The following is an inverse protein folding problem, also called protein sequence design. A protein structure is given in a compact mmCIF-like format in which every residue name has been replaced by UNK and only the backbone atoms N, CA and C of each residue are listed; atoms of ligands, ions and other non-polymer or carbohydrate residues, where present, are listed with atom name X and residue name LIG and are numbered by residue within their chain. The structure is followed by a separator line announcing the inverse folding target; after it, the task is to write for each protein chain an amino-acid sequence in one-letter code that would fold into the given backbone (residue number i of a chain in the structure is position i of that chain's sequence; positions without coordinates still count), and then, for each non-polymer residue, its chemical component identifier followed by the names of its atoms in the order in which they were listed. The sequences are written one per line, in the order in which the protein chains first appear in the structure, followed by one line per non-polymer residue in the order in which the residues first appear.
data_IF_930513614047
#
_entry.id   IF_930513614047
#
_cell.length_a   1.000
_cell.length_b   1.000
_cell.length_c   1.000
_cell.angle_alpha   90.00
_cell.angle_beta   90.00
_cell.angle_gamma   90.00
#
_symmetry.space_group_name_H-M   'P 1'
#
loop_
_entity.id
_entity.type
_entity.pdbx_description
1 polymer ?
#
# COMPACT_ATOMS: atom_id res chain seq x y z
N UNK A 1 -15.79 1.52 -21.80
CA UNK A 1 -15.35 1.93 -20.44
C UNK A 1 -14.09 2.56 -20.14
N UNK A 2 -14.10 3.42 -20.18
CA UNK A 2 -13.05 4.80 -20.60
C UNK A 2 -11.55 4.37 -19.14
N UNK A 3 -10.83 3.79 -20.26
CA UNK A 3 -9.20 3.92 -19.32
C UNK A 3 -8.44 4.31 -19.60
N UNK A 4 -8.22 5.88 -19.69
CA UNK A 4 -7.78 7.32 -19.96
C UNK A 4 -8.42 7.91 -18.61
N UNK A 5 -6.92 8.00 -18.02
CA UNK A 5 -7.29 9.39 -16.94
C UNK A 5 -6.64 9.22 -15.24
N UNK A 6 -6.30 8.49 -15.04
CA UNK A 6 -5.40 8.35 -13.73
C UNK A 6 -4.04 8.90 -13.71
N UNK A 7 -3.69 10.31 -13.62
CA UNK A 7 -2.87 10.86 -13.33
C UNK A 7 -2.37 11.63 -11.59
N UNK A 8 -1.57 11.66 -11.98
CA UNK A 8 -1.17 11.94 -10.70
C UNK A 8 -1.71 11.17 -9.27
N UNK A 9 -2.29 11.77 -7.89
CA UNK A 9 -2.41 10.71 -6.52
C UNK A 9 -2.94 9.75 -6.89
N UNK A 10 -4.39 10.01 -7.77
CA UNK A 10 -5.35 8.97 -7.97
C UNK A 10 -4.78 7.67 -8.86
N UNK A 11 -3.88 8.12 -9.60
CA UNK A 11 -2.98 6.26 -10.52
C UNK A 11 -2.06 5.81 -8.88
N UNK A 12 -1.61 6.44 -8.09
CA UNK A 12 -0.57 5.99 -7.11
C UNK A 12 -1.93 5.31 -6.28
N UNK A 13 -3.24 5.90 -5.58
CA UNK A 13 -3.69 5.44 -4.79
C UNK A 13 -4.43 4.12 -5.31
N UNK A 14 -4.79 4.12 -6.59
CA UNK A 14 -5.28 2.43 -6.91
C UNK A 14 -4.07 1.92 -7.32
N UNK A 15 -3.24 2.49 -7.51
CA UNK A 15 -1.97 1.38 -7.70
C UNK A 15 -1.03 0.51 -6.17
N UNK A 16 -1.56 1.23 -4.93
CA UNK A 16 -0.78 0.90 -3.84
C UNK A 16 -2.24 0.26 -3.44
N UNK A 17 -3.28 0.50 -3.68
CA UNK A 17 -4.94 -0.50 -3.14
C UNK A 17 -4.66 -1.80 -3.88
N UNK A 18 -4.27 -1.79 -5.22
CA UNK A 18 -4.37 -3.32 -5.98
C UNK A 18 -2.88 -3.83 -5.40
N UNK A 19 -2.23 -3.53 -4.90
CA UNK A 19 -0.70 -3.74 -4.62
C UNK A 19 -1.35 -4.60 -2.70
N UNK A 20 -1.59 -3.54 -2.32
CA UNK A 20 -1.71 -4.14 -0.94
C UNK A 20 -2.88 -5.62 -0.91
N UNK A 21 -4.48 -5.53 -2.01
CA UNK A 21 -5.40 -6.36 -2.14
C UNK A 21 -4.49 -7.75 -2.22
N UNK A 22 -3.63 -7.72 -3.29
CA UNK A 22 -3.26 -8.81 -4.16
C UNK A 22 -1.64 -9.28 -3.07
N UNK A 23 -1.86 -8.54 -2.01
CA UNK A 23 -0.32 -9.36 -1.59
C UNK A 23 -0.69 -9.92 0.12
N UNK A 24 -0.53 -11.49 -0.41
CA UNK A 24 -0.38 -12.39 0.90
C UNK A 24 0.39 -11.60 2.31
N UNK A 25 -0.43 -11.72 3.33
CA UNK A 25 0.39 -11.28 4.97
C UNK A 25 1.48 -12.57 5.44
N UNK A 26 1.27 -13.45 4.94
CA UNK A 26 2.19 -14.57 5.36
C UNK A 26 3.56 -14.35 4.04
N UNK A 27 3.71 -14.18 3.12
CA UNK A 27 4.69 -13.72 2.24
C UNK A 27 5.60 -12.63 3.18
N UNK A 28 4.67 -11.67 3.75
CA UNK A 28 5.57 -10.86 5.19
C UNK A 28 6.07 -11.06 6.47
N UNK A 29 5.45 -12.79 6.50
CA UNK A 29 6.10 -13.02 7.79
C UNK A 29 4.79 -12.88 8.64
N UNK A 30 3.73 -11.91 8.16
CA UNK A 30 2.74 -11.77 8.84
C UNK A 30 1.82 -12.86 9.55
N UNK A 31 2.19 -13.18 10.72
CA UNK A 31 1.37 -14.90 10.80
C UNK A 31 -0.73 -14.24 10.93
N UNK A 32 -1.22 -14.86 10.69
CA UNK A 32 -2.42 -14.74 10.43
C UNK A 32 -3.02 -15.45 11.94
N UNK A 33 -3.09 -14.72 12.73
CA UNK A 33 -3.82 -15.48 14.49
C UNK A 33 -5.24 -15.12 14.06
N UNK A 34 -6.11 -14.49 13.38
CA UNK A 34 -7.30 -14.41 13.49
C UNK A 34 -8.23 -14.46 12.22
N UNK A 35 -9.02 -14.36 12.08
CA UNK A 35 -10.45 -14.87 10.65
C UNK A 35 -10.15 -13.35 9.97
N UNK A 36 -9.71 -12.76 9.28
CA UNK A 36 -9.67 -11.90 8.78
C UNK A 36 -10.54 -11.69 7.15
N UNK A 37 -11.27 -10.59 6.98
CA UNK A 37 -12.06 -10.04 6.24
C UNK A 37 -11.07 -10.14 4.78
N UNK A 38 -10.27 -9.53 4.67
CA UNK A 38 -9.66 -9.28 3.74
C UNK A 38 -8.03 -10.61 3.46
N UNK A 39 -8.34 -11.02 1.72
CA UNK A 39 -7.62 -11.82 1.41
C UNK A 39 -5.88 -11.61 1.27
N UNK A 40 -5.90 -10.07 1.12
CA UNK A 40 -4.28 -9.31 1.30
C UNK A 40 -4.44 -8.85 2.32
N UNK A 41 -3.40 -7.68 2.85
CA UNK A 41 -2.89 -6.86 3.53
C UNK A 41 -4.25 -5.71 3.76
N UNK A 42 -4.08 -5.72 5.48
CA UNK A 42 -5.19 -4.73 5.84
C UNK A 42 -4.15 -3.23 5.80
N UNK A 43 -4.82 -2.04 5.83
CA UNK A 43 -4.09 -0.66 5.80
C UNK A 43 -3.53 -0.47 7.11
N UNK A 44 -3.48 -1.23 8.22
CA UNK A 44 -3.20 -1.16 9.52
C UNK A 44 -1.02 -1.95 9.21
N UNK A 45 -1.74 -2.91 8.19
CA UNK A 45 -0.13 -3.74 8.07
C UNK A 45 1.03 -2.97 7.52
N UNK A 46 0.24 -2.53 6.48
CA UNK A 46 1.07 -1.39 5.31
C UNK A 46 1.46 0.07 6.11
N UNK A 47 0.22 0.39 6.76
CA UNK A 47 0.86 1.32 7.66
C UNK A 47 2.01 1.59 8.55
N UNK A 48 1.89 0.25 9.35
CA UNK A 48 2.59 -0.07 10.25
C UNK A 48 4.08 -0.51 9.45
N UNK A 49 4.55 -0.93 8.15
CA UNK A 49 5.46 -1.17 7.73
C UNK A 49 6.03 -0.05 6.81
N UNK A 50 5.30 0.88 6.45
CA UNK A 50 5.54 2.14 6.30
C UNK A 50 5.96 3.26 7.72
N UNK A 51 6.04 2.68 8.91
CA UNK A 51 6.25 3.94 9.55
C UNK A 51 5.21 4.95 9.44
N UNK A 52 3.73 4.61 9.14
CA UNK A 52 2.89 6.02 8.88
C UNK A 52 1.48 5.77 9.22
N UNK A 53 0.35 6.98 9.81
CA UNK A 53 -1.00 6.21 10.14
C UNK A 53 -1.67 5.74 9.04
N UNK A 54 -2.44 4.61 9.99
CA UNK A 54 -3.62 3.91 9.10
C UNK A 54 -4.35 4.95 8.03
N UNK A 55 -4.87 6.23 8.76
CA UNK A 55 -5.23 7.17 8.53
C UNK A 55 -4.39 8.01 7.15
N UNK A 56 -3.48 7.88 6.90
CA UNK A 56 -2.72 8.51 5.88
C UNK A 56 -2.41 7.62 5.28
N UNK A 57 -2.32 6.24 4.98
CA UNK A 57 -1.99 5.34 3.97
C UNK A 57 -3.76 5.57 3.72
N UNK A 58 -4.48 5.45 4.09
CA UNK A 58 -5.97 5.28 4.15
C UNK A 58 -6.21 6.79 2.40
N UNK A 59 -5.68 7.80 3.14
CA UNK A 59 -5.82 9.32 2.43
C UNK A 59 -5.25 8.66 0.88
N UNK A 60 -3.71 8.29 1.04
CA UNK A 60 -3.31 7.88 -0.63
C UNK A 60 -4.09 6.81 -1.05
N UNK A 61 -4.61 5.78 -0.62
CA UNK A 61 -5.45 5.08 -1.36
C UNK A 61 -6.75 5.34 -1.99
N UNK A 62 -7.31 6.93 -1.39
CA UNK A 62 -7.61 7.85 -2.22
C UNK A 62 -7.31 8.44 -3.01
N UNK A 63 -6.43 8.79 -3.78
CA UNK A 63 -5.82 9.47 -4.42
C UNK A 63 -5.74 11.11 -3.74
N UNK A 64 -5.89 11.16 -2.73
CA UNK A 64 -6.36 12.83 -2.42
C UNK A 64 -4.79 13.47 -2.65
N UNK A 65 -5.29 14.86 -2.84
CA UNK A 65 -3.74 15.54 -2.83
C UNK A 65 -3.34 15.99 -1.20
N UNK A 66 -2.24 15.40 -0.83
CA UNK A 66 -1.62 15.25 -0.09
C UNK A 66 -0.04 15.17 -0.43
N UNK A 67 1.22 15.87 0.01
CA UNK A 67 2.57 16.38 -0.43
C UNK A 67 3.13 15.04 0.34
N UNK A 68 3.25 14.04 -0.33
CA UNK A 68 3.98 13.07 0.22
C UNK A 68 5.63 13.03 -0.33
N UNK A 69 6.23 12.79 0.68
CA UNK A 69 8.20 12.69 0.98
C UNK A 69 8.12 11.37 0.01
N UNK A 70 9.24 11.42 -0.96
CA UNK A 70 9.78 9.87 -1.16
C UNK A 70 10.37 9.34 0.58
N UNK A 71 10.73 10.25 1.28
CA UNK A 71 10.96 9.61 2.80
C UNK A 71 9.97 8.97 3.59
N UNK A 72 8.73 9.45 3.48
CA UNK A 72 7.27 8.69 4.02
C UNK A 72 7.27 7.58 2.99
N UNK A 73 7.05 7.31 1.76
CA UNK A 73 7.15 5.75 0.79
C UNK A 73 7.98 5.10 1.68
N UNK A 74 9.10 5.98 1.68
CA UNK A 74 10.31 4.76 2.39
C UNK A 74 10.34 4.07 3.16
N UNK A 75 9.12 3.38 3.45
CA UNK A 75 9.37 2.47 5.25
C UNK A 75 10.17 1.28 4.03
N UNK A 76 11.29 1.44 4.93
CA UNK A 76 12.88 0.48 5.10
C UNK A 76 12.20 -1.13 4.36
N UNK A 77 10.88 -1.44 4.92
CA UNK A 77 10.61 -2.90 4.51
C UNK A 77 9.53 -3.03 3.52
N UNK A 78 9.20 -1.70 3.32
CA UNK A 78 8.33 -1.82 1.71
C UNK A 78 9.14 -1.66 0.88
N UNK A 79 10.21 -0.64 1.19
CA UNK A 79 11.24 -0.51 -0.17
C UNK A 79 11.76 -1.80 -0.91
N UNK A 80 11.90 -2.82 -0.11
CA UNK A 80 12.62 -3.58 -0.23
C UNK A 80 11.87 -4.83 -1.17
N UNK A 81 10.32 -4.80 -0.68
CA UNK A 81 9.54 -5.61 -1.06
C UNK A 81 9.14 -4.96 -2.91
N UNK A 82 8.51 -3.53 -2.94
CA UNK A 82 7.67 -3.27 -3.90
C UNK A 82 8.87 -3.30 -5.51
N UNK A 83 10.51 -2.72 -4.53
CA UNK A 83 11.13 -3.25 -5.93
C UNK A 83 11.85 -4.57 -6.01
N UNK A 84 11.61 -5.35 -5.34
CA UNK A 84 11.83 -6.75 -4.89
C UNK A 84 11.25 -8.01 -6.58
N UNK A 85 10.34 -7.17 -7.18
CA UNK A 85 9.91 -7.90 -8.53
C UNK A 85 10.20 -7.27 -10.02
N UNK A 86 11.74 -6.07 -9.83
CA UNK A 86 12.29 -5.52 -10.44
C UNK A 86 13.65 -6.33 -10.72
N UNK A 87 13.98 -7.33 -10.79
CA UNK A 87 14.76 -8.43 -10.93
C UNK A 87 14.50 -9.86 -11.53
#
# INVERSE_FOLDING_TARGET
MDKSGLTGPEALGAFLRVKRENTSPEMLGIPIISRRRTKGLRREEVAQMSAISTTWYTWLEQGRDITVSAQTLSGDRLRAEINFRRA
#
